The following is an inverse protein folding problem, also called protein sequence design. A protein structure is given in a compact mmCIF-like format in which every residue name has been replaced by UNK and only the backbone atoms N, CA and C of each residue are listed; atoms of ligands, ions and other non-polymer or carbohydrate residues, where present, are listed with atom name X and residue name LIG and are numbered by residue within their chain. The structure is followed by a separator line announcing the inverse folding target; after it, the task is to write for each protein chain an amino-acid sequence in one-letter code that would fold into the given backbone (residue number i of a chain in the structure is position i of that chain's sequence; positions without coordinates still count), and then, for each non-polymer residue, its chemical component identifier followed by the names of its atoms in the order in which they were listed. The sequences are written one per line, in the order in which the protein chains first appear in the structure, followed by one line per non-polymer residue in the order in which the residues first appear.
data_IF_774585329644
#
_entry.id   IF_774585329644
#
_cell.length_a   1.000
_cell.length_b   1.000
_cell.length_c   1.000
_cell.angle_alpha   90.00
_cell.angle_beta   90.00
_cell.angle_gamma   90.00
#
_symmetry.space_group_name_H-M   'P 1'
#
loop_
_entity.id
_entity.type
_entity.pdbx_description
1 polymer ?
#
# COMPACT_ATOMS: atom_id res chain seq x y z
N UNK A 1 45.24 -5.84 -5.20
CA UNK A 1 44.27 -5.58 -5.64
C UNK A 1 42.89 -5.92 -4.69
N UNK A 2 41.95 -4.87 -5.10
CA UNK A 2 40.71 -4.81 -4.22
C UNK A 2 39.30 -6.01 -5.61
N UNK A 3 39.38 -7.45 -4.83
CA UNK A 3 38.48 -8.47 -5.90
C UNK A 3 36.94 -7.26 -5.62
N UNK A 4 36.56 -7.38 -6.68
CA UNK A 4 35.32 -6.54 -7.01
C UNK A 4 34.63 -8.21 -7.35
N UNK A 5 33.76 -8.08 -5.77
CA UNK A 5 32.26 -9.15 -5.86
C UNK A 5 31.71 -8.76 -6.71
N UNK A 6 31.52 -9.42 -7.06
CA UNK A 6 29.87 -8.70 -8.38
C UNK A 6 29.05 -9.27 -7.50
N UNK A 7 28.00 -7.86 -7.48
CA UNK A 7 26.54 -7.66 -6.96
C UNK A 7 25.85 -8.77 -7.48
N UNK A 8 25.19 -9.40 -6.29
CA UNK A 8 23.93 -10.36 -6.89
C UNK A 8 22.68 -10.22 -6.35
N UNK A 9 21.66 -9.78 -7.21
CA UNK A 9 21.57 -10.42 -8.40
C UNK A 9 22.48 -9.05 -9.44
N UNK A 10 22.33 -9.22 -10.27
CA UNK A 10 23.34 -8.24 -11.92
C UNK A 10 22.02 -7.22 -11.85
N UNK A 11 22.78 -6.22 -12.44
CA UNK A 11 21.71 -4.62 -12.14
C UNK A 11 20.56 -4.90 -13.23
N UNK A 12 21.00 -5.70 -14.55
CA UNK A 12 20.23 -6.07 -15.34
C UNK A 12 18.86 -7.06 -15.11
N UNK A 13 19.26 -8.12 -14.35
CA UNK A 13 18.08 -9.06 -13.90
C UNK A 13 16.98 -8.32 -12.83
N UNK A 14 17.51 -7.43 -12.24
CA UNK A 14 16.65 -6.41 -11.56
C UNK A 14 15.77 -5.66 -12.78
N UNK A 15 16.35 -4.78 -13.38
CA UNK A 15 15.71 -4.25 -14.34
C UNK A 15 14.68 -4.41 -15.21
N UNK A 16 15.24 -6.15 -15.25
CA UNK A 16 13.90 -7.11 -16.06
C UNK A 16 12.64 -7.36 -15.15
N UNK A 17 13.23 -7.67 -13.71
CA UNK A 17 12.32 -7.87 -13.06
C UNK A 17 11.19 -6.55 -12.77
N UNK A 18 11.61 -5.22 -12.43
CA UNK A 18 10.74 -4.23 -12.21
C UNK A 18 10.01 -3.79 -13.55
N UNK A 19 10.28 -4.09 -14.78
CA UNK A 19 10.15 -3.24 -15.64
C UNK A 19 9.68 -4.24 -17.05
N UNK A 20 10.06 -5.71 -16.92
CA UNK A 20 10.01 -6.42 -18.09
C UNK A 20 8.77 -7.41 -17.87
N UNK A 21 8.06 -7.79 -18.87
CA UNK A 21 6.88 -8.48 -19.36
C UNK A 21 6.92 -9.50 -18.47
N UNK A 22 5.79 -9.82 -17.77
CA UNK A 22 5.95 -10.90 -16.21
C UNK A 22 4.92 -11.94 -16.95
N UNK A 23 4.90 -12.88 -16.59
CA UNK A 23 3.82 -14.15 -17.00
C UNK A 23 2.35 -13.57 -15.93
N UNK A 24 2.51 -13.05 -14.96
CA UNK A 24 0.99 -12.56 -14.76
C UNK A 24 0.71 -11.42 -14.88
N UNK A 25 1.72 -10.68 -15.83
CA UNK A 25 0.93 -9.96 -17.25
C UNK A 25 0.19 -10.54 -18.08
N UNK A 26 1.07 -11.44 -18.68
CA UNK A 26 0.47 -12.25 -19.63
C UNK A 26 -0.94 -12.71 -19.57
N UNK A 27 -1.15 -13.38 -18.45
CA UNK A 27 -1.85 -14.51 -17.99
C UNK A 27 -3.21 -13.34 -17.83
N UNK A 28 -2.85 -12.15 -16.98
CA UNK A 28 -3.70 -10.61 -17.05
C UNK A 28 -4.59 -10.91 -18.55
N UNK A 29 -3.02 -10.38 -19.83
CA UNK A 29 -4.10 -10.31 -21.03
C UNK A 29 -4.39 -10.70 -21.86
N UNK A 30 -4.82 -12.39 -21.21
CA UNK A 30 -5.28 -13.15 -21.86
C UNK A 30 -6.79 -13.11 -21.35
N UNK A 31 -6.85 -12.81 -19.69
CA UNK A 31 -7.90 -12.83 -19.21
C UNK A 31 -8.90 -11.42 -19.50
N UNK A 32 -8.08 -10.29 -20.48
CA UNK A 32 -9.30 -9.12 -20.60
C UNK A 32 -8.72 -8.51 -19.57
N UNK A 33 -8.39 -8.47 -18.37
CA UNK A 33 -8.08 -7.41 -17.68
C UNK A 33 -7.30 -6.46 -17.14
N UNK A 34 -7.12 -6.20 -18.86
CA UNK A 34 -5.47 -4.90 -19.24
C UNK A 34 -6.38 -4.38 -20.20
N UNK A 35 -6.07 -3.02 -20.67
CA UNK A 35 -6.43 -1.87 -21.60
C UNK A 35 -5.81 -2.73 -22.65
N UNK A 36 -6.60 -2.26 -23.61
CA UNK A 36 -6.39 -2.79 -25.62
C UNK A 36 -4.74 -1.94 -25.65
N UNK A 37 -4.36 -1.46 -25.29
CA UNK A 37 -2.65 -0.34 -25.58
C UNK A 37 -2.08 -1.18 -24.75
N UNK A 38 -2.29 -1.78 -23.28
CA UNK A 38 -1.43 -2.78 -22.63
C UNK A 38 -0.92 -3.96 -23.19
N UNK A 39 -1.93 -4.45 -23.26
CA UNK A 39 -2.51 -5.71 -23.95
C UNK A 39 -1.93 -5.86 -25.48
N UNK A 40 -1.88 -5.35 -26.44
CA UNK A 40 -0.83 -4.58 -27.74
C UNK A 40 0.55 -4.53 -27.79
N UNK A 41 1.00 -4.05 -26.40
CA UNK A 41 2.18 -3.97 -25.93
C UNK A 41 3.12 -5.07 -25.89
N UNK A 42 2.01 -5.71 -25.02
CA UNK A 42 2.82 -7.15 -24.22
C UNK A 42 2.51 -8.13 -25.27
N UNK A 43 1.43 -8.25 -26.18
CA UNK A 43 1.78 -9.08 -27.24
C UNK A 43 2.59 -8.98 -28.29
N UNK A 44 2.94 -8.10 -28.21
CA UNK A 44 4.30 -7.35 -29.43
C UNK A 44 5.87 -7.40 -28.96
N UNK A 45 5.75 -8.13 -27.43
CA UNK A 45 6.80 -8.12 -26.75
C UNK A 45 7.35 -9.47 -26.92
N UNK A 46 8.87 -9.79 -26.65
CA UNK A 46 9.67 -11.08 -26.72
C UNK A 46 9.28 -12.32 -26.34
N UNK A 47 9.11 -11.90 -24.36
CA UNK A 47 8.30 -12.56 -23.60
C UNK A 47 6.83 -13.12 -23.97
N UNK A 48 6.59 -12.53 -24.65
CA UNK A 48 5.15 -12.98 -24.80
C UNK A 48 5.23 -14.24 -25.96
N UNK A 49 6.16 -14.47 -26.72
CA UNK A 49 6.27 -15.29 -28.02
C UNK A 49 6.80 -16.53 -27.09
N UNK A 50 8.25 -15.98 -26.43
CA UNK A 50 8.49 -17.13 -25.14
C UNK A 50 7.72 -18.00 -24.45
N UNK A 51 7.11 -17.40 -23.60
CA UNK A 51 5.70 -17.62 -22.99
C UNK A 51 4.64 -18.79 -23.90
N UNK A 52 4.70 -18.61 -25.03
CA UNK A 52 3.86 -19.39 -25.66
C UNK A 52 4.39 -20.62 -26.41
N UNK A 53 5.64 -20.11 -26.81
CA UNK A 53 6.66 -21.81 -27.33
C UNK A 53 6.76 -22.37 -26.02
N UNK A 54 7.32 -21.82 -24.64
CA UNK A 54 7.33 -23.06 -23.51
C UNK A 54 6.82 -23.79 -23.39
N UNK A 55 5.74 -22.83 -22.89
CA UNK A 55 4.44 -23.69 -23.06
C UNK A 55 3.48 -24.56 -23.72
N UNK A 56 3.94 -24.47 -24.89
CA UNK A 56 3.82 -25.78 -26.15
C UNK A 56 5.09 -26.90 -25.80
N UNK A 57 6.62 -26.33 -25.52
CA UNK A 57 7.48 -27.13 -25.14
C UNK A 57 7.00 -28.47 -23.61
N UNK A 58 6.64 -27.68 -22.98
CA UNK A 58 6.29 -28.45 -21.75
C UNK A 58 4.95 -29.70 -22.02
N UNK A 59 3.97 -28.84 -23.16
CA UNK A 59 3.06 -29.78 -23.80
C UNK A 59 3.00 -30.98 -24.03
N UNK A 60 4.19 -31.06 -24.98
CA UNK A 60 5.07 -32.18 -25.56
C UNK A 60 5.91 -32.62 -25.14
N UNK A 61 6.79 -32.44 -23.83
CA UNK A 61 7.66 -33.40 -22.40
C UNK A 61 6.52 -34.48 -22.04
N UNK A 62 7.21 -35.13 -22.44
CA UNK A 62 6.19 -36.57 -21.79
C UNK A 62 7.46 -36.53 -20.80
N UNK A 63 6.61 -36.50 -19.41
CA UNK A 63 7.40 -37.12 -18.53
C UNK A 63 7.92 -38.37 -17.71
N UNK A 64 8.86 -38.54 -18.56
CA UNK A 64 9.38 -39.63 -18.14
C UNK A 64 9.48 -40.14 -16.58
N UNK A 65 8.32 -40.76 -15.87
CA UNK A 65 7.75 -40.93 -14.54
C UNK A 65 8.78 -42.35 -13.81
N UNK A 66 10.07 -41.98 -14.05
CA UNK A 66 11.13 -42.77 -13.73
C UNK A 66 11.90 -42.56 -12.27
N UNK A 67 11.03 -42.68 -11.01
CA UNK A 67 12.00 -42.62 -9.99
C UNK A 67 13.35 -42.25 -9.50
N UNK A 68 13.35 -41.01 -9.10
CA UNK A 68 13.68 -39.98 -9.35
C UNK A 68 13.80 -39.61 -7.79
N UNK A 69 14.30 -40.07 -6.51
CA UNK A 69 14.51 -39.25 -5.62
C UNK A 69 14.59 -37.73 -5.36
N UNK A 70 13.82 -37.20 -5.10
CA UNK A 70 13.93 -35.65 -5.41
C UNK A 70 15.07 -34.91 -5.14
N UNK A 71 15.89 -34.40 -5.62
CA UNK A 71 16.99 -33.51 -5.33
C UNK A 71 17.26 -32.91 -4.30
N UNK A 72 18.01 -33.55 -3.61
CA UNK A 72 18.27 -32.27 -2.22
C UNK A 72 17.78 -30.89 -2.33
N UNK A 73 17.34 -30.43 -1.65
CA UNK A 73 17.25 -28.50 -1.62
C UNK A 73 18.56 -27.86 -1.12
N UNK A 74 19.34 -27.34 -1.84
CA UNK A 74 20.36 -26.58 -1.45
C UNK A 74 19.98 -25.66 -0.04
N UNK A 75 21.32 -25.13 0.68
CA UNK A 75 20.65 -24.98 2.14
C UNK A 75 20.29 -23.59 2.23
N UNK A 76 20.65 -22.56 1.38
CA UNK A 76 20.25 -21.28 1.05
C UNK A 76 18.65 -21.27 0.32
N UNK A 77 18.12 -22.16 -0.36
CA UNK A 77 16.77 -22.19 -0.54
C UNK A 77 15.92 -22.94 0.34
N UNK A 78 16.52 -23.30 1.09
CA UNK A 78 15.84 -23.94 2.47
C UNK A 78 15.37 -23.23 3.76
N UNK A 79 16.58 -22.21 3.21
CA UNK A 79 16.59 -20.93 4.69
C UNK A 79 15.68 -20.26 3.78
N UNK A 80 15.59 -19.82 2.77
CA UNK A 80 14.27 -18.62 1.91
C UNK A 80 13.27 -19.19 2.31
N UNK A 81 12.75 -20.71 2.25
CA UNK A 81 11.29 -20.99 2.08
C UNK A 81 11.51 -21.05 3.49
N UNK A 82 12.20 -21.61 4.67
CA UNK A 82 12.01 -21.18 6.10
C UNK A 82 11.66 -20.10 6.21
N UNK A 83 12.00 -19.05 5.76
CA UNK A 83 11.59 -17.77 6.38
C UNK A 83 10.24 -16.96 5.58
N UNK A 84 10.38 -17.76 4.36
CA UNK A 84 9.06 -17.04 3.97
C UNK A 84 7.80 -17.36 4.62
N UNK A 85 7.82 -19.12 5.54
CA UNK A 85 6.90 -19.65 6.09
C UNK A 85 6.67 -18.71 7.54
N UNK A 86 7.90 -18.89 8.10
CA UNK A 86 8.43 -17.94 9.08
C UNK A 86 7.38 -16.60 9.58
N UNK A 87 7.40 -15.77 7.86
CA UNK A 87 6.84 -14.46 7.92
C UNK A 87 5.17 -15.01 7.61
N UNK A 88 4.44 -16.04 7.04
CA UNK A 88 3.09 -16.13 6.78
C UNK A 88 2.00 -15.67 7.69
N UNK A 89 2.34 -15.92 8.86
CA UNK A 89 1.66 -15.66 10.01
C UNK A 89 1.09 -14.08 9.98
N UNK A 90 2.36 -13.35 9.62
CA UNK A 90 2.03 -11.90 9.66
C UNK A 90 0.46 -11.35 8.93
N UNK A 91 0.53 -12.00 7.44
CA UNK A 91 -0.71 -11.74 7.22
C UNK A 91 -1.89 -11.45 7.57
N UNK A 92 -2.15 -11.82 8.48
CA UNK A 92 -3.40 -11.95 9.61
C UNK A 92 -3.51 -10.71 10.11
N UNK A 93 -2.36 -9.94 10.28
CA UNK A 93 -2.22 -8.82 11.31
C UNK A 93 -3.59 -7.53 10.62
N UNK A 94 -3.59 -6.93 11.53
CA UNK A 94 -4.66 -5.92 10.80
C UNK A 94 -3.74 -4.78 10.65
N UNK A 95 -3.93 -4.36 9.45
CA UNK A 95 -3.58 -3.26 8.78
C UNK A 95 -4.43 -1.59 9.30
N UNK A 96 -3.42 -0.33 9.05
CA UNK A 96 -2.67 -0.53 9.12
C UNK A 96 -2.03 0.30 10.34
N UNK A 97 -0.31 0.14 10.53
CA UNK A 97 0.12 0.44 11.96
C UNK A 97 1.65 0.58 11.50
N UNK A 98 2.54 1.43 12.18
CA UNK A 98 3.83 1.88 12.18
C UNK A 98 4.40 0.35 11.69
N UNK A 99 5.37 0.32 11.40
CA UNK A 99 6.69 -0.90 11.20
C UNK A 99 6.02 -2.14 11.14
N UNK A 100 4.82 -1.82 10.49
CA UNK A 100 4.56 -3.02 8.81
C UNK A 100 5.18 -2.50 7.62
N UNK A 101 5.83 -3.91 7.43
CA UNK A 101 6.30 -4.14 5.71
C UNK A 101 5.14 -4.70 5.00
N UNK A 102 4.63 -3.96 4.33
CA UNK A 102 3.61 -4.25 3.22
C UNK A 102 3.84 -4.65 1.77
N UNK A 103 3.41 -5.59 1.40
CA UNK A 103 3.41 -5.81 -0.22
C UNK A 103 2.39 -5.36 -0.99
N UNK A 104 2.79 -4.41 -2.08
CA UNK A 104 1.51 -4.43 -3.47
C UNK A 104 1.96 -5.11 -4.77
N UNK A 105 0.74 -5.50 -5.09
CA UNK A 105 0.73 -6.55 -5.60
C UNK A 105 -0.04 -5.77 -7.31
N UNK A 106 -0.51 -4.61 -6.98
CA UNK A 106 -1.27 -3.77 -8.19
C UNK A 106 -1.46 -2.89 -7.98
N UNK A 107 -2.02 -1.70 -8.98
CA UNK A 107 -1.77 -0.74 -8.56
C UNK A 107 -3.32 -0.19 -9.05
N UNK A 108 -3.55 0.10 -7.54
CA UNK A 108 -5.26 0.62 -7.23
C UNK A 108 -5.16 2.13 -7.23
N UNK A 109 -6.02 2.81 -7.96
CA UNK A 109 -6.86 4.21 -7.80
C UNK A 109 -7.69 4.31 -7.16
N UNK A 110 -8.00 5.60 -6.54
CA UNK A 110 -8.96 5.83 -5.71
C UNK A 110 -10.43 6.04 -6.40
N UNK A 111 -10.23 6.21 -7.60
CA UNK A 111 -11.43 5.77 -8.96
C UNK A 111 -10.99 4.98 -9.75
N UNK A 112 -11.82 3.89 -10.80
CA UNK A 112 -11.29 3.19 -11.58
C UNK A 112 -10.89 3.93 -12.51
N UNK A 113 -10.00 3.23 -13.54
CA UNK A 113 -9.95 3.80 -14.71
C UNK A 113 -8.75 5.01 -14.86
N UNK A 114 -8.15 5.60 -13.36
CA UNK A 114 -7.50 6.70 -13.53
C UNK A 114 -6.38 6.71 -14.08
N UNK A 115 -5.91 5.35 -13.92
CA UNK A 115 -4.15 5.12 -14.50
C UNK A 115 -4.36 4.23 -15.61
N UNK A 116 -4.14 4.33 -16.40
CA UNK A 116 -3.68 3.04 -17.77
C UNK A 116 -1.80 2.18 -17.08
N UNK A 117 -1.69 2.23 -16.11
CA UNK A 117 -0.69 1.42 -15.63
C UNK A 117 -0.85 0.05 -14.89
N UNK A 118 0.32 -0.63 -14.94
CA UNK A 118 0.29 -1.75 -14.10
C UNK A 118 1.85 -2.16 -13.61
N UNK A 119 1.34 -2.76 -12.55
CA UNK A 119 2.64 -2.94 -11.10
C UNK A 119 3.19 -4.36 -12.04
N UNK A 120 4.79 -4.57 -12.79
CA UNK A 120 4.99 -5.45 -13.16
C UNK A 120 5.74 -6.12 -12.73
N UNK A 121 6.04 -5.98 -11.18
CA UNK A 121 6.36 -6.49 -10.01
C UNK A 121 5.93 -6.02 -8.59
N UNK A 122 5.80 -7.13 -7.64
CA UNK A 122 5.23 -6.78 -6.41
C UNK A 122 6.37 -5.33 -6.16
N UNK A 123 5.80 -4.60 -5.18
CA UNK A 123 6.60 -3.45 -4.72
C UNK A 123 6.40 -3.64 -2.83
N UNK A 124 7.14 -2.90 -2.08
CA UNK A 124 7.02 -3.19 -0.51
C UNK A 124 7.66 -1.93 -0.03
N UNK A 125 6.52 -1.53 0.63
CA UNK A 125 6.69 -0.17 1.72
C UNK A 125 6.60 -0.55 3.03
N UNK A 126 8.09 0.01 3.55
CA UNK A 126 7.82 -0.17 5.10
C UNK A 126 7.00 0.98 5.71
N UNK A 127 5.58 0.79 6.68
CA UNK A 127 4.91 2.07 6.70
C UNK A 127 5.30 2.45 8.10
N UNK A 128 5.56 3.98 8.23
CA UNK A 128 6.31 4.82 9.21
C UNK A 128 5.15 5.63 10.30
N UNK A 129 3.82 6.76 9.24
CA UNK A 129 3.28 7.10 9.63
C UNK A 129 1.44 7.68 9.09
N UNK A 130 1.10 7.90 9.65
CA UNK A 130 -0.22 8.33 8.69
C UNK A 130 0.03 9.26 7.87
N UNK A 131 -0.78 9.69 6.69
CA UNK A 131 -0.69 11.05 6.28
C UNK A 131 -1.62 11.67 6.07
N UNK A 132 -1.71 12.90 5.83
CA UNK A 132 -2.62 13.74 5.77
C UNK A 132 -3.95 13.20 5.49
N UNK A 133 -4.41 12.20 4.91
CA UNK A 133 -5.18 11.10 3.83
C UNK A 133 -5.05 9.80 4.80
N UNK A 134 -6.45 9.92 5.34
CA UNK A 134 -6.61 8.65 6.11
C UNK A 134 -5.99 7.34 5.26
N UNK A 135 -6.30 7.46 4.23
CA UNK A 135 -6.13 6.10 3.38
C UNK A 135 -4.69 6.39 2.33
N UNK A 136 -3.80 6.88 2.79
CA UNK A 136 -2.77 7.63 2.84
C UNK A 136 -1.56 7.56 3.63
N UNK A 137 -0.15 6.61 3.96
CA UNK A 137 0.57 6.34 4.24
C UNK A 137 2.29 6.87 3.76
N UNK A 138 2.69 7.70 5.03
CA UNK A 138 4.41 7.77 4.66
C UNK A 138 5.04 6.48 5.27
N UNK A 139 6.14 6.44 4.22
CA UNK A 139 6.78 5.42 4.03
C UNK A 139 8.03 5.41 3.74
N UNK A 140 8.75 4.17 3.44
CA UNK A 140 10.28 3.97 2.50
C UNK A 140 9.68 2.74 1.68
N UNK A 141 10.27 2.67 0.41
CA UNK A 141 10.22 1.54 -0.49
C UNK A 141 11.50 0.67 0.16
N UNK A 142 10.89 -0.56 0.30
CA UNK A 142 11.69 -1.92 0.81
C UNK A 142 12.12 -3.01 -0.74
N UNK A 143 13.20 -3.75 -0.24
CA UNK A 143 14.25 -3.89 -1.66
C UNK A 143 14.61 -5.45 -0.79
N UNK A 144 14.91 -6.50 -1.61
CA UNK A 144 15.64 -7.90 -1.69
C UNK A 144 17.23 -7.82 -1.53
N UNK A 145 17.77 -6.72 -2.53
CA UNK A 145 18.67 -6.65 -2.59
C UNK A 145 20.30 -6.02 -1.87
N UNK A 146 20.02 -6.85 -0.77
CA UNK A 146 21.23 -6.03 0.47
C UNK A 146 22.59 -5.66 -0.15
N UNK A 147 23.08 -6.72 -1.14
CA UNK A 147 24.18 -6.33 -1.34
C UNK A 147 24.19 -5.06 -2.46
N UNK A 148 23.04 -4.19 -2.69
CA UNK A 148 23.38 -3.22 -3.21
C UNK A 148 22.80 -1.68 -2.23
N UNK A 149 22.91 -2.55 -1.04
CA UNK A 149 23.09 -1.42 0.22
C UNK A 149 24.13 -0.28 0.32
N UNK A 150 23.93 1.12 0.23
CA UNK A 150 24.37 2.53 0.42
C UNK A 150 24.43 2.63 1.65
N UNK A 151 25.02 4.17 2.01
CA UNK A 151 25.19 3.56 3.53
C UNK A 151 23.83 4.60 3.84
N UNK A 152 22.99 4.53 3.47
CA UNK A 152 22.03 5.24 3.84
C UNK A 152 20.57 4.25 3.62
N UNK A 153 20.93 3.06 3.36
CA UNK A 153 19.42 1.95 3.27
C UNK A 153 20.18 0.98 4.79
N UNK A 154 19.29 0.84 5.40
CA UNK A 154 18.83 -0.02 6.32
C UNK A 154 18.43 -1.72 6.11
N UNK A 155 19.48 -2.54 6.44
CA UNK A 155 19.55 -3.66 6.34
C UNK A 155 19.10 -4.34 7.43
N UNK A 156 17.79 -5.17 7.64
CA UNK A 156 16.93 -5.96 7.95
C UNK A 156 18.12 -7.65 8.52
N UNK A 157 18.25 -7.25 9.58
CA UNK A 157 18.94 -8.44 10.38
C UNK A 157 18.28 -9.72 10.67
N UNK A 158 18.90 -10.66 11.45
CA UNK A 158 17.85 -12.05 12.49
C UNK A 158 17.00 -11.21 13.39
N UNK A 159 17.75 -10.29 13.99
CA UNK A 159 16.79 -10.04 15.23
C UNK A 159 15.32 -8.68 14.68
N UNK A 160 15.46 -8.55 13.41
CA UNK A 160 14.29 -8.12 12.75
C UNK A 160 12.84 -8.98 12.32
N UNK A 161 13.18 -10.23 12.30
CA UNK A 161 12.11 -11.16 11.75
C UNK A 161 11.21 -11.34 13.07
N UNK A 162 10.36 -11.68 12.47
CA UNK A 162 9.81 -12.29 11.07
C UNK A 162 9.97 -10.98 9.67
N UNK A 163 10.35 -11.69 8.71
CA UNK A 163 9.71 -10.56 7.45
C UNK A 163 10.49 -11.66 6.27
N UNK A 164 9.28 -11.04 5.44
CA UNK A 164 9.53 -12.13 4.04
C UNK A 164 11.04 -11.40 3.28
N UNK A 165 12.34 -12.79 2.96
CA UNK A 165 13.48 -12.16 2.63
C UNK A 165 13.38 -11.25 1.26
N UNK A 166 12.15 -11.31 0.43
CA UNK A 166 12.13 -10.03 -1.04
C UNK A 166 11.77 -8.48 -0.12
N UNK A 167 11.77 -8.79 0.97
CA UNK A 167 11.63 -6.96 2.05
C UNK A 167 12.95 -7.03 3.03
N UNK A 168 13.93 -7.14 2.63
CA UNK A 168 15.31 -7.29 3.12
C UNK A 168 16.30 -5.71 3.68
N UNK A 169 16.01 -4.81 3.20
CA UNK A 169 16.66 -3.63 2.79
C UNK A 169 15.38 -2.47 2.46
N UNK A 170 15.87 -1.48 3.81
CA UNK A 170 14.51 -0.47 3.28
C UNK A 170 15.26 0.75 2.66
N UNK A 171 14.95 1.36 1.72
CA UNK A 171 15.94 2.56 1.08
C UNK A 171 15.35 3.89 1.10
N UNK A 172 16.12 4.26 2.35
CA UNK A 172 15.64 5.74 2.90
C UNK A 172 15.74 6.99 2.28
N UNK A 173 16.50 6.83 0.82
CA UNK A 173 16.52 7.74 -0.28
C UNK A 173 15.64 7.84 -1.11
N UNK A 174 14.54 6.90 -0.47
CA UNK A 174 13.53 6.58 -1.85
C UNK A 174 12.47 6.95 -0.78
N UNK A 175 11.40 7.70 -0.07
CA UNK A 175 10.57 7.89 0.39
C UNK A 175 9.09 8.15 -0.29
N UNK A 176 8.49 6.93 0.26
CA UNK A 176 6.98 7.31 -0.56
C UNK A 176 5.41 7.34 0.24
N UNK A 177 4.57 7.88 -0.52
CA UNK A 177 2.92 7.74 0.25
C UNK A 177 2.65 6.27 -0.64
N UNK A 178 2.12 5.33 0.52
CA UNK A 178 1.28 4.25 -0.09
C UNK A 178 -0.10 4.62 -0.10
N UNK A 179 -0.95 4.52 -0.54
CA UNK A 179 -2.29 4.37 -0.90
C UNK A 179 -2.92 2.92 0.09
N UNK A 180 -3.34 2.88 0.80
CA UNK A 180 -3.83 1.82 1.85
C UNK A 180 -4.53 0.62 0.57
N UNK A 181 -5.10 1.09 0.00
CA UNK A 181 -5.63 -0.23 -0.90
C UNK A 181 -4.79 -0.96 -1.82
N UNK A 182 -3.48 -0.45 -2.15
CA UNK A 182 -2.88 -1.12 -2.92
C UNK A 182 -1.93 -2.47 -1.83
N UNK A 183 -2.35 -2.04 -0.59
CA UNK A 183 -1.39 -2.73 0.06
C UNK A 183 -1.71 -4.40 0.31
N UNK A 184 -1.76 -5.27 -0.15
CA UNK A 184 -2.37 -6.91 -0.37
C UNK A 184 -1.90 -7.39 0.72
N UNK A 185 -0.95 -7.57 1.30
CA UNK A 185 -0.31 -8.62 2.79
C UNK A 185 0.42 -7.51 3.47
N UNK A 186 0.50 -7.67 4.61
CA UNK A 186 1.70 -7.49 5.61
C UNK A 186 2.74 -8.72 5.19
N UNK A 187 4.12 -8.78 5.27
CA UNK A 187 5.75 -9.56 4.84
C UNK A 187 6.31 -9.03 5.84
N UNK A 188 6.46 -8.05 7.15
CA UNK A 188 7.50 -7.73 8.23
C UNK A 188 6.30 -7.10 8.82
N UNK A 189 7.35 -7.29 10.11
CA UNK A 189 6.56 -6.43 11.33
C UNK A 189 8.21 -5.63 12.15
N UNK A 190 8.23 -4.82 11.80
CA UNK A 190 9.54 -4.19 12.97
C UNK A 190 9.07 -3.72 14.45
N UNK A 191 9.75 -3.98 15.55
CA UNK A 191 9.72 -3.47 16.49
C UNK A 191 9.84 -1.89 16.83
N UNK A 192 9.01 -1.29 17.31
CA UNK A 192 8.78 0.20 17.71
C UNK A 192 10.24 0.69 18.07
N UNK A 193 11.72 0.05 18.79
CA UNK A 193 12.80 0.08 18.82
C UNK A 193 13.28 -0.11 17.42
N UNK A 194 13.27 -1.09 16.67
CA UNK A 194 13.72 -0.81 15.40
C UNK A 194 13.83 0.32 14.46
N UNK A 195 12.34 0.18 14.38
CA UNK A 195 11.59 1.86 13.58
C UNK A 195 12.03 3.06 13.87
N UNK A 196 12.41 3.19 15.31
CA UNK A 196 13.03 4.38 15.93
C UNK A 196 14.18 4.28 14.85
N UNK A 197 15.45 3.45 14.89
CA UNK A 197 16.29 3.09 14.65
C UNK A 197 16.69 3.22 13.03
N UNK A 198 15.46 3.33 12.37
CA UNK A 198 15.05 3.08 10.62
C UNK A 198 14.82 5.02 10.62
N UNK A 199 13.97 5.49 11.45
CA UNK A 199 13.90 7.20 11.93
C UNK A 199 14.88 7.91 11.95
N UNK A 200 15.43 7.53 13.07
CA UNK A 200 16.91 8.13 13.09
C UNK A 200 18.31 8.09 11.97
N UNK A 201 18.18 6.96 11.63
CA UNK A 201 18.76 7.09 9.99
C UNK A 201 18.36 7.93 8.90
N UNK A 202 17.13 7.87 9.06
CA UNK A 202 16.43 8.96 8.28
C UNK A 202 16.74 10.21 8.46
N UNK A 203 16.28 10.79 9.70
CA UNK A 203 17.21 11.77 10.06
C UNK A 203 18.47 12.21 9.79
N UNK A 204 19.47 11.30 9.89
CA UNK A 204 21.11 11.43 9.94
C UNK A 204 20.77 11.87 7.93
N UNK A 205 20.54 11.00 7.36
CA UNK A 205 20.30 11.09 5.76
C UNK A 205 20.36 12.45 5.40
N UNK A 206 19.00 12.96 6.41
CA UNK A 206 18.26 14.03 5.62
C UNK A 206 19.38 15.87 6.07
N UNK A 207 20.00 15.08 7.43
CA UNK A 207 20.84 16.62 7.80
C UNK A 207 22.28 16.36 7.43
N UNK A 208 22.85 15.16 7.03
CA UNK A 208 24.30 14.61 7.14
C UNK A 208 24.58 13.75 5.37
N UNK A 209 25.72 14.49 4.93
CA UNK A 209 26.24 13.75 3.41
C UNK A 209 26.85 12.76 4.13
N UNK A 210 27.00 11.38 3.35
CA UNK A 210 28.01 10.18 3.64
C UNK A 210 29.44 10.43 3.82
N UNK A 211 30.04 9.94 4.60
CA UNK A 211 31.24 10.08 5.08
C UNK A 211 31.95 9.97 4.00
N UNK A 212 32.73 10.82 3.29
CA UNK A 212 33.94 10.73 2.15
C UNK A 212 35.24 9.97 2.52
N UNK A 213 35.77 9.69 3.98
CA UNK A 213 36.55 9.31 4.33
C UNK A 213 36.29 7.69 4.40
N UNK A 214 35.59 7.36 4.14
CA UNK A 214 34.92 5.86 4.35
C UNK A 214 34.69 5.59 3.00
N UNK A 215 35.74 4.51 2.53
CA UNK A 215 35.63 3.82 0.64
C UNK A 215 34.42 2.85 0.68
N UNK A 216 33.87 3.17 -0.77
CA UNK A 216 32.91 2.40 -1.10
C UNK A 216 33.34 0.74 -1.33
N UNK A 217 32.59 0.42 -0.66
CA UNK A 217 32.81 -1.52 -0.49
C UNK A 217 31.10 -2.09 -1.14
N UNK A 218 30.73 -2.13 -2.63
CA UNK A 218 29.63 -2.68 -3.03
C UNK A 218 29.46 -3.63 -2.50
N UNK A 219 28.50 -4.35 -2.23
CA UNK A 219 28.18 -6.04 -1.44
C UNK A 219 28.18 -6.35 -0.39
N UNK A 220 28.47 -4.99 0.61
CA UNK A 220 28.80 -5.38 1.86
C UNK A 220 27.82 -4.74 2.73
N UNK A 221 27.41 -5.33 3.77
CA UNK A 221 27.02 -4.21 4.85
C UNK A 221 27.91 -4.48 6.14
N UNK A 222 27.37 -3.14 6.96
CA UNK A 222 28.31 -2.72 8.09
C UNK A 222 27.45 -2.24 8.80
N UNK A 223 27.80 -2.58 10.41
CA UNK A 223 26.92 -2.37 11.69
C UNK A 223 27.76 -0.89 11.51
N UNK A 224 27.01 -0.08 12.09
CA UNK A 224 27.59 1.67 12.31
C UNK A 224 26.07 1.94 13.43
N UNK A 225 26.58 2.78 14.12
CA UNK A 225 25.95 3.84 14.80
C UNK A 225 25.13 4.73 14.44
N UNK A 226 23.58 5.42 14.49
CA UNK A 226 23.11 6.78 14.38
C UNK A 226 23.49 7.73 15.01
N UNK A 227 23.18 9.43 14.19
CA UNK A 227 23.63 10.19 15.94
C UNK A 227 23.06 10.63 16.79
N UNK A 228 21.59 9.53 17.02
CA UNK A 228 21.28 9.27 17.86
C UNK A 228 21.20 7.95 19.05
N UNK A 229 22.61 7.39 18.66
CA UNK A 229 23.31 6.13 19.59
C UNK A 229 22.44 4.59 19.15
N UNK A 230 21.66 4.83 17.87
CA UNK A 230 21.04 3.51 17.92
C UNK A 230 21.71 2.92 16.95
N UNK A 231 21.92 1.30 17.02
CA UNK A 231 22.40 0.36 16.39
C UNK A 231 21.98 0.18 15.13
N UNK A 232 22.51 0.12 14.05
CA UNK A 232 21.77 0.09 12.49
C UNK A 232 22.62 -1.27 11.52
N UNK A 233 21.91 -1.60 10.77
CA UNK A 233 23.16 -1.95 9.84
C UNK A 233 23.05 -1.49 8.39
N UNK A 234 24.23 -1.13 7.56
CA UNK A 234 23.93 -0.03 6.43
C UNK A 234 25.01 -0.84 5.32
N UNK A 235 24.98 -0.42 4.17
CA UNK A 235 26.04 -0.66 3.28
C UNK A 235 26.81 0.36 3.43
N UNK A 236 27.97 0.60 2.57
CA UNK A 236 29.07 1.28 2.33
C UNK A 236 28.87 2.96 1.69
N UNK A 237 29.61 3.82 1.72
CA UNK A 237 28.93 4.75 0.77
C UNK A 237 28.85 4.67 -1.07
N UNK A 238 28.30 5.14 -1.63
CA UNK A 238 28.63 5.10 -2.94
C UNK A 238 29.58 5.35 -3.55
N UNK A 239 30.25 5.01 -4.48
CA UNK A 239 31.53 4.82 -5.25
C UNK A 239 31.79 6.15 -6.17
N UNK A 240 32.44 5.58 -7.38
CA UNK A 240 32.52 6.48 -8.31
C UNK A 240 31.37 6.31 -9.69
N UNK A 241 31.21 6.96 -10.23
CA UNK A 241 29.73 6.77 -11.78
C UNK A 241 29.73 5.59 -12.16
N UNK A 242 31.12 4.71 -12.65
CA UNK A 242 30.38 3.37 -12.70
C UNK A 242 29.90 2.38 -11.43
N UNK A 243 29.38 3.27 -10.35
CA UNK A 243 29.00 2.17 -9.11
C UNK A 243 27.75 1.61 -9.86
N UNK A 244 27.17 0.44 -9.74
CA UNK A 244 26.41 -0.15 -10.52
C UNK A 244 24.36 0.41 -9.10
N UNK A 245 25.15 0.84 -7.77
CA UNK A 245 24.48 1.02 -6.91
C UNK A 245 23.56 2.54 -7.79
N UNK A 246 24.18 3.16 -8.19
CA UNK A 246 23.72 4.73 -8.70
C UNK A 246 22.36 4.18 -10.16
N UNK A 247 22.68 3.14 -10.80
CA UNK A 247 21.64 2.59 -11.96
C UNK A 247 20.78 1.93 -10.64
N UNK A 248 20.73 1.20 -10.14
CA UNK A 248 19.90 0.50 -9.03
C UNK A 248 18.96 1.39 -8.33
N UNK A 249 19.36 2.56 -7.62
CA UNK A 249 18.83 3.54 -7.38
C UNK A 249 17.71 4.54 -8.40
N UNK A 250 18.11 4.56 -9.21
CA UNK A 250 17.41 5.13 -10.54
C UNK A 250 15.78 3.87 -11.19
N UNK A 251 16.36 2.88 -10.97
CA UNK A 251 15.36 1.77 -11.31
C UNK A 251 14.28 1.65 -10.24
N UNK A 252 14.98 1.91 -9.24
CA UNK A 252 13.88 1.65 -7.84
C UNK A 252 13.26 3.28 -7.32
N UNK A 253 13.86 4.44 -8.04
CA UNK A 253 12.78 5.47 -8.26
C UNK A 253 11.79 5.25 -9.76
N UNK A 254 12.19 5.10 -10.36
CA UNK A 254 11.01 4.77 -11.30
C UNK A 254 10.40 3.35 -10.97
N UNK A 255 10.42 3.06 -10.44
CA UNK A 255 9.77 1.94 -9.97
C UNK A 255 8.54 2.28 -8.91
N UNK A 256 9.05 3.23 -7.99
CA UNK A 256 8.19 3.99 -7.11
C UNK A 256 7.01 4.88 -7.50
N UNK A 257 6.76 5.45 -8.78
CA UNK A 257 6.00 5.99 -9.60
C UNK A 257 4.54 5.30 -9.54
N UNK A 258 4.50 3.97 -9.53
CA UNK A 258 3.56 2.79 -9.36
C UNK A 258 2.81 3.06 -7.92
N UNK A 259 3.88 3.65 -7.04
CA UNK A 259 3.43 3.70 -5.37
C UNK A 259 2.74 5.13 -5.54
N UNK A 260 3.35 5.74 -5.56
CA UNK A 260 3.20 7.30 -5.44
C UNK A 260 2.13 8.14 -6.09
N UNK A 261 1.99 7.80 -7.38
CA UNK A 261 0.82 8.19 -8.27
C UNK A 261 -0.37 7.69 -7.90
N UNK A 262 -1.10 6.64 -7.54
CA UNK A 262 -2.43 6.42 -6.44
C UNK A 262 -2.81 7.35 -5.52
N UNK A 263 -1.52 7.49 -4.39
CA UNK A 263 -1.46 8.46 -3.24
C UNK A 263 -0.97 9.81 -3.50
N UNK A 264 -0.91 10.37 -4.57
CA UNK A 264 -1.14 11.52 -5.16
C UNK A 264 -2.15 11.99 -5.46
N UNK A 265 -3.14 10.85 -6.25
CA UNK A 265 -4.17 10.58 -6.53
C UNK A 265 -5.42 10.86 -5.82
N UNK A 266 -5.29 9.99 -4.85
CA UNK A 266 -5.90 9.84 -3.31
C UNK A 266 -5.87 11.05 -2.53
N UNK A 267 -4.79 12.01 -2.69
CA UNK A 267 -4.66 13.28 -1.63
C UNK A 267 -5.27 14.19 -2.77
N UNK A 268 -4.91 14.05 -3.82
CA UNK A 268 -5.92 15.25 -4.58
C UNK A 268 -7.45 15.27 -4.27
N UNK A 269 -7.85 13.54 -4.67
CA UNK A 269 -9.32 13.48 -4.14
C UNK A 269 -10.03 14.29 -3.14
N UNK A 270 -8.87 14.20 -1.47
CA UNK A 270 -9.42 14.18 -0.52
C UNK A 270 -9.40 16.17 -0.86
N UNK A 271 -8.06 16.58 -1.40
CA UNK A 271 -8.49 18.26 -1.69
C UNK A 271 -9.26 18.57 -2.23
N UNK A 272 -10.12 17.86 -3.05
CA UNK A 272 -11.23 18.23 -4.15
C UNK A 272 -12.77 18.25 -3.14
N UNK A 273 -12.57 17.91 -1.85
CA UNK A 273 -13.58 17.95 -0.67
C UNK A 273 -14.27 19.78 -0.87
N UNK A 274 -15.00 20.25 -0.38
CA UNK A 274 -15.43 21.85 -0.12
C UNK A 274 -15.15 22.33 1.29
N UNK A 275 -14.52 23.22 0.99
CA UNK A 275 -14.96 23.67 2.49
C UNK A 275 -16.10 24.39 3.37
N UNK A 276 -16.81 24.25 4.37
CA UNK A 276 -17.49 24.17 5.09
C UNK A 276 -18.29 23.36 5.68
N UNK A 277 -19.37 23.36 6.10
CA UNK A 277 -19.85 22.62 7.34
C UNK A 277 -20.28 21.43 7.04
N UNK A 278 -20.08 21.14 5.42
CA UNK A 278 -20.45 19.56 5.02
C UNK A 278 -19.53 19.17 4.92
N UNK A 279 -18.55 19.59 4.10
CA UNK A 279 -17.27 18.52 4.18
C UNK A 279 -16.12 18.67 5.23
N UNK A 280 -16.61 19.28 6.34
CA UNK A 280 -15.57 19.42 7.55
C UNK A 280 -16.52 18.36 8.54
N UNK A 281 -17.88 17.92 8.01
CA UNK A 281 -18.51 16.82 8.44
C UNK A 281 -17.42 15.13 7.56
N UNK A 282 -17.49 15.07 6.27
CA UNK A 282 -17.00 14.39 5.39
C UNK A 282 -15.63 14.00 6.03
N UNK A 283 -15.16 15.18 6.28
CA UNK A 283 -13.75 14.53 6.70
C UNK A 283 -13.54 14.42 7.97
N UNK A 284 -14.16 14.28 8.83
CA UNK A 284 -14.64 13.86 10.02
C UNK A 284 -14.92 12.34 10.21
N UNK A 285 -15.69 12.23 9.13
CA UNK A 285 -16.39 10.95 8.70
C UNK A 285 -15.06 9.74 8.44
N UNK A 286 -14.03 10.34 7.76
CA UNK A 286 -12.99 9.68 7.00
C UNK A 286 -11.80 9.56 7.89
N UNK A 287 -11.83 10.73 8.95
CA UNK A 287 -10.86 10.47 10.08
C UNK A 287 -11.47 9.39 10.82
N UNK A 288 -12.48 9.27 11.20
CA UNK A 288 -12.83 8.78 12.18
C UNK A 288 -12.79 6.88 11.53
N UNK A 289 -13.16 6.93 10.17
CA UNK A 289 -12.94 5.62 9.71
C UNK A 289 -11.59 5.57 9.98
N UNK A 290 -10.38 6.38 9.62
CA UNK A 290 -9.31 5.82 9.68
C UNK A 290 -9.01 5.47 11.13
N UNK A 291 -9.40 5.92 12.45
CA UNK A 291 -8.86 5.42 13.54
C UNK A 291 -9.26 3.97 13.88
N UNK A 292 -10.96 3.85 13.40
CA UNK A 292 -11.22 2.56 13.56
C UNK A 292 -10.23 1.73 12.50
N UNK A 293 -9.49 1.47 11.96
CA UNK A 293 -8.64 1.00 10.67
C UNK A 293 -9.39 0.32 9.47
N UNK A 294 -10.37 1.19 9.32
CA UNK A 294 -11.33 1.12 8.78
C UNK A 294 -10.76 2.48 7.28
N UNK A 295 -11.58 2.06 6.46
CA UNK A 295 -10.85 3.27 5.08
C UNK A 295 -12.54 4.07 4.38
N UNK A 296 -12.22 5.24 4.50
CA UNK A 296 -13.64 5.36 3.58
C UNK A 296 -12.94 6.67 2.51
N UNK A 297 -13.60 6.78 1.27
CA UNK A 297 -12.76 7.13 0.09
C UNK A 297 -13.72 7.75 -0.36
N UNK A 298 -13.82 9.09 -0.67
CA UNK A 298 -14.65 10.28 -1.47
C UNK A 298 -14.53 9.75 -2.99
N UNK A 299 -15.45 9.50 -3.40
CA UNK A 299 -15.88 9.21 -4.90
C UNK A 299 -16.97 9.91 -5.68
N UNK A 300 -16.28 10.97 -6.55
CA UNK A 300 -17.28 12.01 -7.14
C UNK A 300 -18.72 11.40 -7.50
N UNK A 301 -19.79 12.11 -7.41
CA UNK A 301 -21.12 11.84 -7.50
C UNK A 301 -21.03 11.41 -9.39
N UNK A 302 -21.99 9.94 -9.06
CA UNK A 302 -21.92 9.49 -10.69
C UNK A 302 -23.41 10.25 -11.20
N UNK A 303 -23.06 10.96 -12.25
CA UNK A 303 -24.20 11.89 -12.99
C UNK A 303 -25.10 10.95 -13.39
N UNK A 304 -26.03 10.84 -12.86
CA UNK A 304 -27.02 10.23 -14.04
C UNK A 304 -27.95 11.05 -14.87
N UNK A 305 -27.97 10.80 -16.22
CA UNK A 305 -28.13 11.57 -17.19
C UNK A 305 -29.56 12.32 -17.35
N UNK A 306 -30.48 11.39 -16.40
CA UNK A 306 -31.99 11.77 -16.35
C UNK A 306 -32.62 12.34 -15.23
N UNK A 307 -31.86 12.69 -14.04
CA UNK A 307 -32.03 12.98 -12.94
C UNK A 307 -31.88 14.45 -12.28
N UNK A 308 -32.72 15.32 -12.81
CA UNK A 308 -32.79 16.62 -12.74
C UNK A 308 -32.39 17.63 -11.05
N UNK A 309 -32.10 16.80 -10.38
CA UNK A 309 -31.29 17.08 -9.21
C UNK A 309 -30.10 17.95 -9.43
N UNK A 310 -30.10 18.98 -9.11
CA UNK A 310 -28.69 19.42 -9.00
C UNK A 310 -27.87 19.19 -8.23
N UNK A 311 -26.65 18.06 -8.67
CA UNK A 311 -25.88 17.49 -8.24
C UNK A 311 -25.29 18.43 -6.77
N UNK A 312 -25.60 17.74 -5.30
CA UNK A 312 -25.10 18.37 -4.54
C UNK A 312 -23.70 18.35 -4.54
N UNK A 313 -22.65 19.24 -4.91
CA UNK A 313 -21.38 19.37 -5.41
C UNK A 313 -20.36 18.69 -4.03
N UNK A 314 -20.70 17.59 -3.28
CA UNK A 314 -20.70 17.06 -2.59
C UNK A 314 -20.13 15.26 -2.79
N UNK A 315 -18.79 14.49 -2.55
CA UNK A 315 -18.19 13.42 -2.98
C UNK A 315 -19.88 12.63 -2.21
N UNK A 316 -19.70 11.30 -2.73
CA UNK A 316 -19.99 10.61 -2.24
C UNK A 316 -19.50 9.74 -1.31
N UNK A 317 -18.74 9.02 -0.28
CA UNK A 317 -18.04 8.39 0.28
C UNK A 317 -18.35 6.54 0.35
N UNK A 318 -17.25 5.98 0.30
CA UNK A 318 -17.13 4.77 -0.29
C UNK A 318 -16.44 4.04 0.69
N UNK A 319 -16.61 3.31 1.22
CA UNK A 319 -16.66 2.00 2.07
C UNK A 319 -16.12 0.94 1.29
N UNK A 320 -15.01 0.81 0.81
CA UNK A 320 -14.84 -0.33 -0.21
C UNK A 320 -15.27 -2.21 0.03
N UNK A 321 -15.80 -2.18 -1.08
CA UNK A 321 -16.37 -3.69 -1.10
C UNK A 321 -17.89 -3.57 -0.62
N UNK A 322 -18.04 -3.00 0.76
CA UNK A 322 -19.40 -2.73 1.45
C UNK A 322 -20.29 -2.16 1.68
N UNK A 323 -20.34 -0.86 1.58
CA UNK A 323 -20.96 0.19 1.11
C UNK A 323 -20.35 1.94 0.93
N UNK A 324 -21.97 2.47 0.35
CA UNK A 324 -21.46 3.69 -0.66
C UNK A 324 -22.53 4.56 0.26
N UNK A 325 -22.34 6.18 0.88
CA UNK A 325 -22.86 6.47 1.22
C UNK A 325 -22.86 7.97 0.94
N UNK A 326 -24.37 8.82 0.59
CA UNK A 326 -24.35 9.97 0.07
C UNK A 326 -24.97 10.79 0.95
N UNK A 327 -24.63 12.23 1.40
CA UNK A 327 -24.96 12.94 2.47
C UNK A 327 -25.73 13.99 1.36
N UNK A 328 -27.13 14.02 1.84
CA UNK A 328 -28.20 14.56 1.41
C UNK A 328 -28.33 15.95 2.00
N UNK A 329 -28.48 15.98 3.40
CA UNK A 329 -28.88 17.16 4.51
C UNK A 329 -28.29 17.41 5.46
N UNK A 330 -27.69 18.63 5.73
CA UNK A 330 -27.02 18.93 7.25
C UNK A 330 -27.50 20.30 7.81
N UNK A 331 -27.83 19.93 8.62
CA UNK A 331 -28.56 21.56 9.11
C UNK A 331 -27.49 22.16 9.95
N UNK A 332 -28.18 23.51 9.91
CA UNK A 332 -27.20 24.34 11.30
C UNK A 332 -27.02 23.76 12.10
N UNK A 333 -28.00 22.80 13.47
CA UNK A 333 -28.12 22.20 14.35
C UNK A 333 -26.82 21.14 14.20
N UNK A 334 -26.89 20.66 13.09
CA UNK A 334 -26.13 19.05 13.18
C UNK A 334 -26.84 18.03 12.60
N UNK A 335 -28.25 18.41 12.46
CA UNK A 335 -28.92 17.36 12.12
C UNK A 335 -28.96 16.95 10.74
N UNK A 336 -28.98 15.64 9.94
CA UNK A 336 -28.92 15.43 8.79
C UNK A 336 -29.15 13.91 8.42
N UNK A 337 -29.32 13.88 7.09
CA UNK A 337 -29.82 12.82 6.17
C UNK A 337 -28.70 12.09 4.97
N UNK A 338 -28.39 10.60 5.32
CA UNK A 338 -27.78 10.02 4.80
C UNK A 338 -28.52 8.85 4.04
N UNK A 339 -27.98 8.59 2.97
CA UNK A 339 -28.45 7.53 1.68
C UNK A 339 -26.97 6.42 1.95
N UNK A 340 -27.65 5.38 2.85
CA UNK A 340 -26.33 4.14 2.34
C UNK A 340 -26.71 3.02 1.59
N UNK A 341 -26.13 2.76 0.72
CA UNK A 341 -26.50 1.67 -0.13
C UNK A 341 -25.39 0.67 0.17
N UNK A 342 -26.09 -0.51 0.14
CA UNK A 342 -25.24 -2.40 0.79
C UNK A 342 -24.10 -2.44 -0.82
N UNK A 343 -23.23 -2.27 -1.25
CA UNK A 343 -22.13 -2.48 -1.83
C UNK A 343 -22.00 -3.68 -2.27
N UNK A 344 -21.58 -4.58 -0.82
CA UNK A 344 -20.94 -5.72 -0.80
C UNK A 344 -21.75 -6.86 -1.14
N UNK A 345 -21.04 -8.18 -1.06
CA UNK A 345 -21.83 -9.38 -0.92
C UNK A 345 -22.62 -9.57 0.63
N UNK A 346 -22.31 -8.90 1.86
CA UNK A 346 -22.98 -9.65 2.98
C UNK A 346 -23.96 -8.22 3.25
N UNK A 347 -25.04 -8.62 4.26
CA UNK A 347 -26.30 -7.84 5.03
C UNK A 347 -25.05 -6.74 5.16
N UNK A 348 -25.67 -5.87 5.72
CA UNK A 348 -25.08 -4.41 6.44
C UNK A 348 -25.97 -3.98 7.09
N UNK A 349 -25.98 -3.92 8.73
CA UNK A 349 -26.77 -3.40 9.45
C UNK A 349 -26.33 -1.68 9.77
N UNK A 350 -27.04 -0.96 9.82
CA UNK A 350 -26.92 0.48 9.85
C UNK A 350 -27.36 0.69 11.49
N UNK A 351 -26.69 1.44 12.47
CA UNK A 351 -27.14 2.40 13.73
C UNK A 351 -27.17 3.55 13.66
N UNK A 352 -28.13 4.14 14.04
CA UNK A 352 -27.93 5.82 14.81
C UNK A 352 -27.93 5.66 16.02
N UNK A 353 -26.78 6.10 16.95
CA UNK A 353 -26.76 6.04 18.21
C UNK A 353 -26.62 7.07 18.95
N UNK A 354 -27.22 7.23 20.20
CA UNK A 354 -27.60 8.34 21.16
C UNK A 354 -26.77 7.94 22.31
N UNK A 355 -25.46 8.24 22.55
CA UNK A 355 -24.26 7.57 23.40
C UNK A 355 -24.47 6.13 23.56
N UNK A 356 -24.99 4.86 24.42
CA UNK A 356 -24.72 3.80 24.39
C UNK A 356 -26.29 2.85 23.64
N UNK A 357 -26.99 3.99 23.46
CA UNK A 357 -28.41 3.88 23.02
C UNK A 357 -28.33 3.47 21.42
N UNK A 358 -29.23 2.71 20.77
CA UNK A 358 -29.94 3.04 19.56
C UNK A 358 -30.86 3.72 19.48
N UNK A 359 -30.97 4.26 18.43
CA UNK A 359 -32.12 4.98 18.08
C UNK A 359 -32.84 4.84 16.98
N UNK A 360 -32.51 4.61 15.86
CA UNK A 360 -32.73 4.05 14.21
C UNK A 360 -31.80 2.64 14.34
N UNK A 361 -32.41 1.43 13.69
CA UNK A 361 -31.30 0.33 13.12
C UNK A 361 -32.37 0.06 11.81
N UNK A 362 -31.34 -0.12 10.82
CA UNK A 362 -32.10 -0.65 9.37
C UNK A 362 -30.87 -1.26 8.63
N UNK A 363 -31.15 -2.82 8.53
CA UNK A 363 -30.73 -4.05 8.09
C UNK A 363 -31.03 -3.92 6.07
N UNK A 364 -30.04 -3.48 5.85
CA UNK A 364 -29.61 -3.53 3.91
C UNK A 364 -29.14 -5.03 3.61
N UNK A 365 -29.72 -5.60 2.56
CA UNK A 365 -29.44 -6.62 2.01
C UNK A 365 -28.41 -5.98 1.00
N UNK A 366 -27.37 -6.74 0.51
CA UNK A 366 -26.54 -6.77 -0.78
C UNK A 366 -27.36 -6.49 -1.64
N UNK A 367 -27.10 -4.66 -2.86
CA UNK A 367 -27.85 -3.76 -3.53
C UNK A 367 -29.14 -3.16 -2.55
N UNK A 368 -29.40 -3.16 -1.71
CA UNK A 368 -30.10 -2.38 -1.12
C UNK A 368 -29.27 -0.65 -0.80
N UNK A 369 -30.78 -0.25 -0.99
CA UNK A 369 -30.00 1.21 -0.50
C UNK A 369 -31.17 1.98 0.55
N UNK A 370 -30.83 2.47 1.61
CA UNK A 370 -32.57 3.11 2.53
C UNK A 370 -31.52 4.69 3.03
N UNK A 371 -32.41 5.56 3.72
CA UNK A 371 -31.92 7.24 3.95
C UNK A 371 -31.87 6.35 5.78
N UNK A 372 -30.96 6.95 6.24
CA UNK A 372 -31.01 7.23 7.83
C UNK A 372 -30.97 8.70 7.62
N UNK A 373 -31.82 9.12 8.96
CA UNK A 373 -31.60 10.44 9.64
C UNK A 373 -31.34 10.73 10.94
N UNK A 374 -30.71 11.54 11.71
CA UNK A 374 -29.95 11.44 12.35
C UNK A 374 -30.38 13.44 13.16
N UNK A 375 -30.67 13.43 14.65
CA UNK A 375 -31.17 14.55 14.66
C UNK A 375 -29.60 15.24 16.08
N UNK A 376 -29.86 16.46 15.99
CA UNK A 376 -28.72 16.94 16.97
C UNK A 376 -28.40 16.42 18.08
N UNK A 377 -28.78 15.46 19.20
CA UNK A 377 -28.66 14.07 19.90
C UNK A 377 -28.02 13.36 19.58
N UNK A 378 -27.72 12.54 18.81
CA UNK A 378 -27.11 11.30 17.95
C UNK A 378 -25.96 11.81 17.92
N UNK A 379 -24.94 10.77 18.24
CA UNK A 379 -23.58 10.91 18.95
C UNK A 379 -22.68 10.25 17.79
N UNK A 380 -23.25 8.74 16.90
CA UNK A 380 -22.69 8.34 16.06
C UNK A 380 -23.64 7.70 15.30
N UNK A 381 -22.96 7.30 14.40
CA UNK A 381 -23.18 6.61 12.71
C UNK A 381 -22.69 5.00 12.72
N UNK A 382 -23.25 3.87 13.05
CA UNK A 382 -22.66 2.41 13.20
C UNK A 382 -22.90 1.93 11.84
N UNK A 383 -22.05 1.42 11.28
CA UNK A 383 -22.27 0.32 10.06
C UNK A 383 -21.52 -0.77 10.20
N UNK A 384 -22.63 -2.28 10.11
CA UNK A 384 -21.75 -3.24 11.02
C UNK A 384 -22.09 -4.81 9.92
N UNK A 385 -21.12 -5.21 9.42
CA UNK A 385 -21.27 -6.40 8.40
C UNK A 385 -21.56 -7.89 9.39
N UNK A 386 -22.16 -8.38 8.53
CA UNK A 386 -22.09 -9.91 9.04
C UNK A 386 -21.31 -10.66 9.55
N UNK A 387 -19.83 -10.42 8.89
CA UNK A 387 -18.66 -10.81 9.23
C UNK A 387 -18.57 -9.54 10.57
N UNK A 388 -18.75 -8.75 11.30
CA UNK A 388 -18.26 -8.53 12.50
C UNK A 388 -17.61 -7.58 12.27
N UNK A 389 -17.28 -7.19 11.25
CA UNK A 389 -16.11 -5.57 11.06
C UNK A 389 -17.52 -4.38 11.15
N UNK A 390 -16.99 -3.43 11.92
CA UNK A 390 -17.39 -2.37 12.55
C UNK A 390 -17.07 -1.20 11.47
N UNK A 391 -17.70 -0.13 11.35
CA UNK A 391 -17.36 1.28 11.47
C UNK A 391 -18.22 2.22 11.88
N UNK A 392 -17.51 2.74 12.62
CA UNK A 392 -18.28 4.10 14.14
C UNK A 392 -17.52 5.03 13.49
N UNK A 393 -18.84 6.31 13.03
CA UNK A 393 -18.93 7.32 12.67
C UNK A 393 -19.38 8.36 13.51
N UNK A 394 -17.95 9.44 13.58
CA UNK A 394 -18.78 10.45 15.00
C UNK A 394 -19.55 11.23 14.48
N UNK A 395 -20.69 11.82 14.69
CA UNK A 395 -21.74 12.44 14.30
C UNK A 395 -21.67 13.97 14.97
N UNK A 396 -21.16 14.03 16.40
CA UNK A 396 -21.05 15.12 17.28
C UNK A 396 -20.36 15.95 16.95
N UNK A 397 -20.51 17.71 16.68
CA UNK A 397 -20.47 18.55 16.34
C UNK A 397 -18.47 18.56 17.11
N UNK A 398 -17.23 18.64 16.28
CA UNK A 398 -16.02 18.98 16.86
C UNK A 398 -16.74 20.52 17.52
N UNK A 399 -15.73 20.69 18.52
CA UNK A 399 -15.77 22.01 19.43
C UNK A 399 -14.85 22.50 18.00
N UNK A 400 -14.82 23.91 17.40
CA UNK A 400 -14.14 24.61 16.85
C UNK A 400 -12.84 24.31 17.85
N UNK A 401 -11.83 24.27 17.08
CA UNK A 401 -10.30 24.50 17.36
C UNK A 401 -10.23 26.16 18.11
N UNK A 402 -10.00 25.61 19.69
CA UNK A 402 -10.33 26.83 20.20
C UNK A 402 -9.29 28.06 19.58
N UNK A 403 -9.92 29.12 19.22
CA UNK A 403 -9.01 30.15 18.60
C UNK A 403 -7.30 30.45 18.69
N UNK A 404 -6.45 29.53 18.21
CA UNK A 404 -4.50 29.77 18.50
C UNK A 404 -4.61 31.26 18.61
N UNK A 405 -4.04 31.83 19.50
CA UNK A 405 -3.66 33.43 19.68
C UNK A 405 -2.47 33.80 18.73
#
# INVERSE_FOLDING_TARGET
MKKHFPLSPPIEQIERRLFGVSEGLIEAVKRGETSPAIADTVRRSPEWTEYHNDIQDDRTAKFDEETRSPPALPDQIRDIIRRRVAAAPLASLALPAPGQIVRGDKIVTPRPAQLDAIMMAPLYVLLDAPAEAAAVWHGWLVSAETDYAGWWDFVLQEQDAPFDPEAAMVQLWNPVHLYLPMAARIVGQLSPARLQAVRSLAADFAVTEAPVNIAAWPGRAASRTTSTGLRVTTGSPLGSEHDARHRYQQLYFEAAEAVREPARLALRALAEIPAGREGSLLNRLIAAAGRAAEILLPEPPVAVPMSGDDASGLPDLSWPGLARLRLHELTAKGEGRMEVTAVGTEPLVVEVRKGAQVEERVSLLPGDTDTIAWDQGSTALMLITASGRRLELSLEPSEPPADWP
#
